data_IF_975874864260
#
_entry.id   IF_975874864260
#
_cell.length_a   1.000
_cell.length_b   1.000
_cell.length_c   1.000
_cell.angle_alpha   90.00
_cell.angle_beta   90.00
_cell.angle_gamma   90.00
#
_symmetry.space_group_name_H-M   'P 1'
#
loop_
_entity.id
_entity.type
_entity.pdbx_description
1 polymer ?
#
# COMPACT_ATOMS: atom_id res chain seq x y z
N UNK A 1 3.80 3.83 -25.70
CA UNK A 1 2.94 4.21 -24.72
C UNK A 1 1.95 3.76 -24.13
N UNK A 2 0.90 2.99 -24.61
CA UNK A 2 -0.14 2.33 -23.80
C UNK A 2 -0.20 1.79 -22.56
N UNK A 3 1.28 0.57 -23.01
CA UNK A 3 1.22 -0.58 -21.87
C UNK A 3 1.76 0.67 -20.66
N UNK A 4 2.70 1.35 -20.76
CA UNK A 4 3.39 2.49 -19.57
C UNK A 4 2.04 3.06 -18.46
N UNK A 5 1.12 3.04 -19.17
CA UNK A 5 -0.18 3.81 -18.90
C UNK A 5 -1.20 2.86 -18.18
N UNK A 6 -1.24 1.49 -18.89
CA UNK A 6 -1.69 0.28 -17.86
C UNK A 6 -0.96 0.06 -16.85
N UNK A 7 0.17 -0.12 -16.87
CA UNK A 7 0.60 -0.30 -15.64
C UNK A 7 0.87 0.04 -14.57
N UNK A 8 0.86 1.33 -15.00
CA UNK A 8 0.69 3.10 -13.65
C UNK A 8 -0.46 2.50 -13.32
N UNK A 9 -1.81 2.06 -13.84
CA UNK A 9 -3.13 1.97 -13.84
C UNK A 9 -3.80 1.09 -13.23
N UNK A 10 -2.69 -0.12 -12.99
CA UNK A 10 -2.84 -1.48 -12.68
C UNK A 10 -2.25 -1.20 -10.97
N UNK A 11 -1.25 -0.87 -11.01
CA UNK A 11 -0.56 -0.48 -9.79
C UNK A 11 -0.97 0.80 -8.99
N UNK A 12 -1.85 1.30 -9.29
CA UNK A 12 -2.34 2.35 -8.80
C UNK A 12 -3.73 1.69 -8.19
N UNK A 13 -4.62 0.97 -8.84
CA UNK A 13 -5.37 0.38 -8.22
C UNK A 13 -5.30 -0.66 -7.28
N UNK A 14 -4.65 -1.80 -7.59
CA UNK A 14 -3.55 -2.63 -6.51
C UNK A 14 -3.22 -2.15 -5.30
N UNK A 15 -2.44 -0.97 -5.08
CA UNK A 15 -2.30 -0.25 -4.28
C UNK A 15 -3.24 0.46 -3.15
N UNK A 16 -4.50 0.94 -4.01
CA UNK A 16 -5.36 1.48 -3.22
C UNK A 16 -6.79 0.57 -2.89
N UNK A 17 -6.78 -0.80 -3.56
CA UNK A 17 -7.85 -1.57 -3.07
C UNK A 17 -7.25 -2.51 -1.80
N UNK A 18 -5.77 -2.31 -1.46
CA UNK A 18 -4.93 -2.84 -0.61
C UNK A 18 -4.96 -2.01 0.47
N UNK A 19 -4.97 -0.54 0.56
CA UNK A 19 -5.32 0.76 1.06
C UNK A 19 -6.54 0.62 1.97
N UNK A 20 -7.83 0.67 1.30
CA UNK A 20 -8.98 0.19 1.45
C UNK A 20 -9.11 -0.54 2.57
N UNK A 21 -8.59 -2.08 2.34
CA UNK A 21 -8.71 -3.26 2.93
C UNK A 21 -8.19 -2.53 4.14
N UNK A 22 -6.75 -2.22 4.01
CA UNK A 22 -5.98 -2.08 5.63
C UNK A 22 -7.05 -1.08 6.60
N UNK A 23 -7.72 0.13 5.90
CA UNK A 23 -8.68 0.87 6.47
C UNK A 23 -9.51 0.40 7.47
N UNK A 24 -10.09 -0.83 7.01
CA UNK A 24 -11.28 -1.39 6.76
C UNK A 24 -10.68 -2.69 8.29
N UNK A 25 -9.55 -3.37 8.09
CA UNK A 25 -9.38 -4.25 8.74
C UNK A 25 -8.69 -3.78 10.35
N UNK A 26 -7.56 -2.63 10.09
CA UNK A 26 -6.64 -2.67 11.42
C UNK A 26 -7.41 -2.51 12.40
N UNK A 27 -8.64 -1.68 12.89
CA UNK A 27 -9.11 -1.34 14.26
C UNK A 27 -9.33 -3.33 14.47
N UNK A 28 -10.14 -3.86 14.14
CA UNK A 28 -10.18 -5.44 14.42
C UNK A 28 -9.02 -6.15 14.38
N UNK A 29 -7.66 -5.88 13.85
CA UNK A 29 -6.62 -6.54 13.89
C UNK A 29 -6.01 -6.05 15.03
N UNK A 30 -5.98 -5.00 15.45
CA UNK A 30 -5.15 -4.36 16.59
C UNK A 30 -6.03 -4.55 18.23
N UNK A 31 -7.87 -4.63 17.52
CA UNK A 31 -8.23 -5.06 19.07
C UNK A 31 -9.82 -6.05 18.68
N UNK A 32 -8.62 -7.42 18.48
CA UNK A 32 -9.35 -8.58 18.40
C UNK A 32 -10.46 -8.96 19.44
N UNK A 33 -10.26 -8.57 20.54
CA UNK A 33 -11.29 -8.89 21.87
C UNK A 33 -12.29 -7.92 22.87
N UNK A 34 -12.25 -6.69 21.98
CA UNK A 34 -12.47 -5.39 21.86
C UNK A 34 -11.73 -4.49 23.02
N UNK A 35 -10.15 -4.48 23.35
CA UNK A 35 -9.57 -4.28 24.34
C UNK A 35 -10.03 -2.23 24.08
N UNK A 36 -9.86 -1.10 25.52
CA UNK A 36 -9.83 -0.41 25.08
C UNK A 36 -8.63 0.22 24.36
N UNK A 37 -8.70 0.24 22.98
CA UNK A 37 -7.24 0.85 22.44
C UNK A 37 -7.23 2.17 22.40
N UNK A 38 -6.75 3.02 22.25
CA UNK A 38 -7.11 5.01 21.91
C UNK A 38 -7.20 4.97 20.39
N UNK A 39 -8.26 4.67 19.55
CA UNK A 39 -7.91 4.31 18.09
C UNK A 39 -7.34 6.29 17.89
N UNK A 40 -8.16 6.72 18.34
CA UNK A 40 -7.11 8.37 18.21
C UNK A 40 -6.11 8.84 18.02
N UNK A 41 -5.14 8.44 19.05
CA UNK A 41 -3.97 8.47 19.31
C UNK A 41 -2.93 7.76 17.98
N UNK A 42 -3.97 6.38 17.96
CA UNK A 42 -3.25 5.58 16.72
C UNK A 42 -3.60 5.65 15.51
N UNK A 43 -4.81 6.50 15.03
CA UNK A 43 -5.15 7.16 13.80
C UNK A 43 -4.00 8.51 13.81
N UNK A 44 -4.24 9.49 14.50
CA UNK A 44 -3.23 10.36 14.82
C UNK A 44 -1.40 10.13 14.82
N UNK A 45 -1.01 8.88 15.02
CA UNK A 45 0.41 8.34 14.50
C UNK A 45 0.38 7.86 13.05
N UNK A 46 -1.10 7.56 12.58
CA UNK A 46 -1.06 6.98 10.97
C UNK A 46 -0.61 7.82 10.19
N UNK A 47 -1.65 9.27 10.70
CA UNK A 47 -1.57 10.57 9.88
C UNK A 47 -0.17 11.25 9.95
N UNK A 48 0.64 11.15 11.07
CA UNK A 48 1.94 11.74 11.43
C UNK A 48 2.51 10.92 10.11
N UNK A 49 2.58 9.41 10.51
CA UNK A 49 3.34 8.72 9.71
C UNK A 49 3.51 8.59 8.18
N UNK A 50 2.12 9.19 7.78
CA UNK A 50 2.17 9.21 5.92
C UNK A 50 2.27 10.57 5.96
N UNK A 51 2.57 11.60 6.65
CA UNK A 51 2.94 13.11 6.38
C UNK A 51 4.69 13.33 6.64
N UNK A 52 5.09 12.13 7.43
CA UNK A 52 6.91 12.07 6.88
C UNK A 52 6.93 11.31 5.71
N UNK A 53 6.11 10.57 5.39
CA UNK A 53 6.63 10.10 3.49
C UNK A 53 6.29 10.64 2.85
N UNK A 54 4.97 11.30 2.66
CA UNK A 54 4.27 12.47 2.08
C UNK A 54 5.94 14.09 1.70
N UNK A 55 6.15 13.74 3.05
CA UNK A 55 7.48 15.29 3.14
C UNK A 55 8.78 14.45 2.17
N UNK A 56 9.24 13.30 2.79
CA UNK A 56 10.02 12.27 2.58
C UNK A 56 10.10 12.27 0.63
N UNK A 57 9.14 11.97 -0.03
CA UNK A 57 8.63 11.93 -1.33
C UNK A 57 9.03 13.58 -1.85
N UNK A 58 8.55 14.50 -1.02
CA UNK A 58 8.94 15.54 -1.87
C UNK A 58 9.90 16.02 -2.08
N UNK A 59 10.78 15.40 -1.06
CA UNK A 59 12.57 15.77 -0.88
C UNK A 59 13.01 14.75 -1.93
N UNK A 60 12.38 13.49 -2.03
CA UNK A 60 13.24 12.77 -3.68
C UNK A 60 12.72 13.01 -4.52
N UNK A 61 11.76 13.90 -5.10
CA UNK A 61 10.81 14.78 -6.20
C UNK A 61 11.94 15.73 -6.74
N UNK A 62 12.21 16.54 -5.52
CA UNK A 62 12.92 17.89 -5.89
C UNK A 62 14.38 17.51 -6.16
N UNK A 63 15.45 16.28 -5.79
CA UNK A 63 16.11 15.71 -6.46
C UNK A 63 16.13 14.88 -7.17
N UNK A 64 16.36 15.67 -8.27
CA UNK A 64 16.45 14.52 -9.61
C UNK A 64 17.28 13.62 -9.81
N UNK A 65 17.97 13.06 -8.65
CA UNK A 65 19.21 12.12 -8.58
C UNK A 65 18.59 10.06 -8.80
N UNK A 66 16.95 10.75 -7.87
CA UNK A 66 16.69 9.24 -8.03
C UNK A 66 15.28 9.00 -9.20
N UNK A 67 15.06 8.09 -9.52
CA UNK A 67 13.62 7.91 -10.35
C UNK A 67 12.94 7.51 -10.30
N UNK A 68 11.96 7.63 -9.84
CA UNK A 68 10.52 7.59 -9.19
C UNK A 68 10.35 6.13 -9.22
N UNK A 69 10.69 5.48 -10.48
CA UNK A 69 10.73 4.21 -10.55
C UNK A 69 10.86 3.06 -9.32
N UNK A 70 12.65 3.74 -9.31
CA UNK A 70 13.03 2.68 -8.62
C UNK A 70 12.61 2.63 -7.56
N UNK A 71 12.44 4.03 -6.67
CA UNK A 71 12.16 3.74 -4.98
C UNK A 71 10.82 3.74 -4.80
N UNK A 72 9.72 3.87 -5.75
CA UNK A 72 8.60 3.28 -5.45
C UNK A 72 8.42 1.50 -5.64
N UNK A 73 9.18 0.83 -6.30
CA UNK A 73 9.78 -0.41 -6.03
C UNK A 73 9.86 -0.85 -4.80
N UNK A 74 10.67 -0.47 -4.03
CA UNK A 74 11.73 -0.52 -2.75
C UNK A 74 10.30 0.06 -1.56
N UNK A 75 9.10 1.22 -1.94
CA UNK A 75 7.82 1.46 -1.13
C UNK A 75 6.95 0.35 -1.35
N UNK A 76 6.98 -0.41 -2.05
CA UNK A 76 5.64 -1.46 -2.42
C UNK A 76 6.35 -2.84 -2.05
N UNK A 77 7.44 -2.89 -1.84
CA UNK A 77 8.32 -4.22 -0.96
C UNK A 77 8.10 -3.70 0.65
N UNK A 78 8.37 -2.71 1.08
CA UNK A 78 7.96 -2.29 2.30
C UNK A 78 6.84 -2.80 2.82
N UNK A 79 5.65 -1.93 1.89
CA UNK A 79 4.20 -2.13 2.17
C UNK A 79 3.84 -3.49 2.43
N UNK A 80 4.18 -4.40 1.13
CA UNK A 80 3.74 -5.50 1.45
C UNK A 80 4.41 -6.69 2.86
N UNK A 81 5.80 -6.35 2.89
CA UNK A 81 6.02 -7.09 4.05
C UNK A 81 5.89 -6.52 5.37
N UNK A 82 5.67 -5.27 5.45
CA UNK A 82 4.32 -4.87 6.47
C UNK A 82 2.99 -4.61 6.42
N UNK A 83 2.15 -5.56 5.74
CA UNK A 83 1.35 -6.26 5.89
C UNK A 83 1.48 -7.55 6.05
N UNK A 84 2.31 -8.41 5.88
CA UNK A 84 2.56 -9.66 6.34
C UNK A 84 3.18 -9.62 7.62
N UNK A 85 3.62 -8.63 8.28
CA UNK A 85 3.86 -8.60 9.88
C UNK A 85 2.44 -8.71 10.57
N UNK A 86 1.62 -8.29 10.71
CA UNK A 86 0.46 -9.21 11.31
C UNK A 86 0.35 -10.62 11.05
N UNK A 87 0.66 -10.99 10.11
CA UNK A 87 0.19 -12.58 10.12
C UNK A 87 1.47 -13.04 10.69
N UNK A 88 2.32 -12.98 10.36
CA UNK A 88 3.63 -13.38 11.24
C UNK A 88 3.99 -13.32 12.75
N UNK A 89 3.53 -12.29 13.32
CA UNK A 89 2.53 -11.81 14.69
C UNK A 89 1.73 -12.79 15.01
N UNK A 90 1.00 -12.81 14.44
CA UNK A 90 -0.03 -14.02 14.92
C UNK A 90 0.00 -15.37 14.80
N UNK A 91 0.94 -15.66 14.31
CA UNK A 91 1.92 -17.19 14.04
C UNK A 91 3.01 -17.95 15.21
N UNK A 92 3.45 -16.36 15.20
CA UNK A 92 5.16 -16.55 16.26
C UNK A 92 4.74 -15.81 17.30
N UNK A 93 4.16 -15.09 17.75
CA UNK A 93 3.66 -14.60 19.46
C UNK A 93 2.34 -15.24 19.48
N UNK A 94 2.28 -16.48 20.70
CA UNK A 94 1.36 -16.84 21.19
C UNK A 94 0.86 -16.05 22.23
N UNK A 95 -0.23 -15.19 21.75
CA UNK A 95 -1.01 -14.05 22.57
C UNK A 95 -1.08 -14.85 24.03
N UNK A 96 -0.44 -14.04 24.93
CA UNK A 96 -0.82 -14.57 26.49
C UNK A 96 -2.59 -13.98 26.74
N UNK A 97 -3.29 -15.08 26.76
CA UNK A 97 -4.20 -15.14 27.46
C UNK A 97 -5.28 -14.05 28.85
N UNK A 98 -3.86 -13.19 28.89
CA UNK A 98 -4.03 -12.25 30.34
C UNK A 98 -4.19 -10.93 29.58
N UNK A 99 -5.17 -9.93 30.46
CA UNK A 99 -5.27 -8.59 30.43
C UNK A 99 -4.35 -7.97 30.90
N UNK A 100 -3.11 -7.45 30.32
CA UNK A 100 -2.56 -6.53 30.50
C UNK A 100 -2.10 -5.52 29.80
N UNK A 101 -2.70 -3.93 30.62
CA UNK A 101 -3.52 -2.85 30.63
C UNK A 101 -2.16 -2.02 29.56
N UNK A 102 -1.50 -2.69 29.17
CA UNK A 102 -0.16 -1.91 28.34
C UNK A 102 0.18 -2.95 26.45
N UNK A 103 0.08 -2.19 25.90
CA UNK A 103 0.57 -2.59 24.70
C UNK A 103 1.25 -4.10 24.40
N UNK A 104 1.12 -4.96 23.98
CA UNK A 104 1.53 -6.82 24.09
C UNK A 104 2.68 -6.50 22.84
N UNK A 105 4.26 -6.46 23.29
CA UNK A 105 5.29 -7.06 22.54
C UNK A 105 4.98 -6.93 20.87
N UNK A 106 3.64 -7.89 20.63
CA UNK A 106 3.36 -8.55 19.59
C UNK A 106 2.40 -6.94 18.90
N UNK A 107 1.13 -6.20 20.02
CA UNK A 107 0.48 -5.43 19.43
C UNK A 107 1.78 -3.65 18.71
N UNK A 108 2.82 -3.44 20.02
CA UNK A 108 3.99 -2.77 19.29
C UNK A 108 4.32 -2.89 17.83
N UNK A 109 4.77 -4.32 17.90
CA UNK A 109 5.35 -4.93 16.23
C UNK A 109 3.95 -4.33 15.32
N UNK A 110 2.74 -5.11 15.38
CA UNK A 110 1.70 -4.80 14.69
C UNK A 110 1.41 -3.38 14.08
N UNK A 111 1.54 -2.57 15.30
CA UNK A 111 1.36 -0.98 14.97
C UNK A 111 2.73 -0.25 14.29
N UNK A 112 3.81 -0.58 14.70
CA UNK A 112 5.00 -0.34 13.88
C UNK A 112 4.69 -1.14 11.96
N UNK A 113 4.16 -1.82 12.13
CA UNK A 113 4.01 -2.09 10.44
C UNK A 113 2.97 -1.58 9.84
N UNK A 114 2.09 -1.05 10.50
CA UNK A 114 1.01 0.03 10.30
C UNK A 114 1.39 1.16 9.76
N UNK A 115 2.55 1.34 10.75
CA UNK A 115 2.96 3.00 10.43
C UNK A 115 3.96 2.86 9.38
N UNK A 116 4.39 1.87 9.34
CA UNK A 116 5.58 1.43 8.14
C UNK A 116 5.01 1.48 6.62
N UNK A 117 3.62 1.22 7.02
CA UNK A 117 2.66 1.09 5.39
C UNK A 117 2.07 2.45 4.95
N UNK A 118 2.01 2.72 6.48
CA UNK A 118 1.45 4.59 6.27
C UNK A 118 1.81 5.10 5.50
N UNK A 119 3.13 5.41 6.29
CA UNK A 119 4.55 6.15 5.36
C UNK A 119 4.96 5.97 4.03
N UNK A 120 4.16 4.24 3.72
CA UNK A 120 4.10 4.05 2.62
C UNK A 120 3.68 4.59 1.58
N UNK A 121 2.23 4.60 1.91
CA UNK A 121 0.86 5.22 1.41
C UNK A 121 1.16 7.04 1.06
N UNK A 122 1.77 7.64 2.02
CA UNK A 122 2.36 9.01 1.90
C UNK A 122 3.45 9.06 0.94
N UNK A 123 4.28 8.17 0.57
CA UNK A 123 5.46 8.33 -0.64
C UNK A 123 4.63 8.08 -1.77
N UNK A 124 3.90 7.02 -1.83
CA UNK A 124 2.87 6.36 -3.23
C UNK A 124 2.21 8.00 -3.69
N UNK A 125 1.35 8.45 -2.84
CA UNK A 125 0.63 9.51 -3.20
C UNK A 125 1.30 10.89 -3.86
N UNK A 126 2.20 11.07 -4.21
CA UNK A 126 2.73 12.55 -4.45
C UNK A 126 3.50 11.92 -5.65
N UNK A 127 4.14 10.83 -5.63
CA UNK A 127 4.40 9.87 -6.74
C UNK A 127 4.08 9.55 -7.79
N UNK A 128 3.44 8.66 -7.31
CA UNK A 128 1.78 8.33 -8.28
C UNK A 128 1.63 9.51 -9.19
N UNK A 129 0.95 10.65 -8.57
CA UNK A 129 0.77 12.25 -9.26
C UNK A 129 1.81 13.00 -10.35
N UNK A 130 3.26 12.81 -10.31
CA UNK A 130 3.92 13.28 -10.86
C UNK A 130 4.20 11.90 -12.07
N UNK A 131 4.26 10.92 -11.97
CA UNK A 131 4.24 9.57 -12.73
C UNK A 131 2.88 10.02 -13.70
N UNK A 132 1.50 10.08 -13.07
CA UNK A 132 0.36 9.97 -13.71
C UNK A 132 0.69 11.32 -15.03
N UNK A 133 1.21 12.32 -14.60
CA UNK A 133 1.15 14.08 -15.38
C UNK A 133 2.31 13.44 -16.10
N UNK A 134 3.17 12.43 -16.09
CA UNK A 134 4.35 12.55 -17.12
C UNK A 134 3.81 11.01 -18.15
N UNK A 135 3.23 10.82 -18.20
CA UNK A 135 2.97 9.21 -18.97
C UNK A 135 1.39 9.13 -19.45
N UNK A 136 0.79 10.32 -18.71
CA UNK A 136 -0.72 9.96 -19.24
C UNK A 136 -1.64 11.38 -19.56
N UNK A 137 -2.22 11.29 -21.08
CA UNK A 137 -2.46 12.44 -21.57
C UNK A 137 -3.80 12.81 -20.39
N UNK A 138 -4.42 14.17 -20.74
CA UNK A 138 -5.36 14.92 -19.73
C UNK A 138 -6.60 14.26 -20.02
N UNK A 139 -7.35 13.96 -21.67
CA UNK A 139 -8.43 13.53 -21.74
C UNK A 139 -9.22 12.00 -21.02
N UNK A 140 -7.60 11.32 -21.83
CA UNK A 140 -7.73 9.54 -21.39
C UNK A 140 -7.97 8.90 -20.38
N UNK A 141 -6.98 10.24 -19.02
CA UNK A 141 -6.48 9.77 -17.58
C UNK A 141 -7.49 9.26 -16.73
N UNK A 142 -8.88 10.03 -16.57
CA UNK A 142 -10.37 9.59 -15.62
C UNK A 142 -10.44 8.30 -16.43
N UNK A 143 -11.10 7.86 -17.90
CA UNK A 143 -11.64 6.50 -18.33
C UNK A 143 -10.13 5.44 -18.08
N UNK A 144 -8.74 5.61 -18.33
CA UNK A 144 -7.96 4.72 -17.93
C UNK A 144 -7.77 3.78 -17.03
N UNK A 145 -7.94 5.18 -15.50
CA UNK A 145 -7.90 4.12 -14.57
C UNK A 145 -8.69 3.92 -13.80
N UNK A 146 -10.08 4.47 -14.14
CA UNK A 146 -11.69 4.28 -13.72
C UNK A 146 -11.51 2.61 -14.63
N UNK A 147 -11.39 2.16 -15.63
CA UNK A 147 -10.97 0.95 -15.96
C UNK A 147 -10.58 -0.25 -15.39
N UNK A 148 -9.39 0.18 -15.22
CA UNK A 148 -8.84 -0.77 -13.91
C UNK A 148 -9.07 -0.82 -12.79
N UNK A 149 -9.38 0.59 -12.14
CA UNK A 149 -10.01 0.41 -10.51
C UNK A 149 -11.27 -0.07 -10.26
N UNK A 150 -12.19 -0.50 -11.14
CA UNK A 150 -13.99 -0.61 -11.06
C UNK A 150 -13.29 -2.16 -10.88
N UNK A 151 -13.00 -3.10 -11.88
CA UNK A 151 -13.14 -4.42 -11.65
C UNK A 151 -12.17 -4.97 -10.59
N UNK A 152 -11.07 -4.62 -10.33
CA UNK A 152 -10.47 -4.75 -8.72
C UNK A 152 -10.75 -4.13 -7.76
N UNK A 153 -11.80 -3.01 -7.30
CA UNK A 153 -12.23 -2.69 -6.17
C UNK A 153 -13.45 -3.49 -6.48
N UNK A 154 -13.87 -3.72 -6.95
CA UNK A 154 -15.21 -4.67 -7.07
C UNK A 154 -14.69 -6.06 -6.31
N UNK A 155 -13.97 -6.28 -7.13
CA UNK A 155 -12.86 -8.11 -6.22
C UNK A 155 -12.95 -8.00 -4.81
N UNK A 156 -11.95 -6.71 -4.26
CA UNK A 156 -11.81 -6.23 -3.02
C UNK A 156 -13.14 -6.40 -2.06
N UNK A 157 -14.28 -6.00 -2.59
CA UNK A 157 -15.67 -5.55 -2.09
C UNK A 157 -16.21 -6.53 -1.80
N UNK A 158 -16.25 -7.72 -2.60
CA UNK A 158 -16.23 -9.07 -3.10
C UNK A 158 -15.87 -10.06 -1.34
N UNK A 159 -14.60 -9.68 -1.55
CA UNK A 159 -14.11 -10.09 -0.28
C UNK A 159 -14.39 -9.73 1.02
N UNK A 160 -14.10 -8.59 0.92
CA UNK A 160 -14.31 -7.97 2.10
C UNK A 160 -16.12 -8.13 2.65
N UNK A 161 -16.85 -8.10 1.63
CA UNK A 161 -18.43 -8.35 1.59
C UNK A 161 -18.13 -10.17 2.59
N UNK A 162 -17.43 -11.02 2.25
CA UNK A 162 -17.25 -12.19 2.89
C UNK A 162 -16.35 -12.27 3.90
N UNK A 163 -16.31 -11.04 4.67
CA UNK A 163 -15.10 -11.01 5.83
C UNK A 163 -15.29 -12.14 6.91
N UNK A 164 -17.04 -12.38 7.69
CA UNK A 164 -17.44 -13.40 7.99
C UNK A 164 -16.66 -14.58 7.79
N UNK A 165 -16.13 -14.99 6.68
CA UNK A 165 -15.79 -16.39 5.81
C UNK A 165 -14.66 -16.89 5.57
N UNK A 166 -13.89 -15.29 6.04
CA UNK A 166 -12.13 -14.87 5.09
C UNK A 166 -11.26 -15.00 7.02
N UNK A 167 -10.99 -15.35 7.45
CA UNK A 167 -9.52 -14.70 8.66
C UNK A 167 -9.47 -13.68 7.76
N UNK A 168 -8.80 -12.59 8.94
CA UNK A 168 -7.97 -11.61 8.71
C UNK A 168 -6.95 -11.56 7.79
N UNK A 169 -5.81 -12.85 8.99
CA UNK A 169 -4.53 -13.09 8.12
C UNK A 169 -4.84 -13.56 6.63
N UNK A 170 -6.19 -14.25 5.92
CA UNK A 170 -5.97 -14.11 4.22
C UNK A 170 -6.21 -12.83 3.64
N UNK A 171 -6.95 -12.06 4.48
CA UNK A 171 -6.94 -11.06 3.79
C UNK A 171 -5.82 -9.49 3.66
N UNK A 172 -5.04 -9.63 4.76
CA UNK A 172 -3.65 -8.67 4.42
C UNK A 172 -2.60 -9.97 3.80
N UNK A 173 -2.63 -11.11 3.65
CA UNK A 173 -2.09 -11.95 2.98
C UNK A 173 -2.40 -11.56 0.95
N UNK A 174 -3.75 -11.37 1.36
CA UNK A 174 -3.93 -11.12 -0.47
C UNK A 174 -3.52 -9.89 -1.03
N UNK A 175 -3.93 -8.67 -0.13
CA UNK A 175 -3.20 -7.56 -0.04
C UNK A 175 -1.58 -7.00 -0.14
N UNK A 176 -1.11 -7.97 0.69
CA UNK A 176 0.42 -8.05 0.45
C UNK A 176 0.83 -8.87 -0.81
N UNK A 177 0.15 -9.65 -1.40
CA UNK A 177 0.41 -10.32 -2.72
C UNK A 177 -0.11 -9.82 -3.76
N UNK A 178 -1.21 -8.11 -3.56
CA UNK A 178 -1.19 -7.52 -4.47
C UNK A 178 -0.05 -6.25 -4.72
N UNK A 179 0.63 -5.70 -3.75
CA UNK A 179 1.24 -5.33 -3.51
C UNK A 179 2.94 -5.77 -3.81
N UNK A 180 3.22 -6.66 -3.83
CA UNK A 180 4.21 -7.74 -4.78
C UNK A 180 3.89 -7.43 -5.94
N UNK A 181 2.82 -8.64 -6.60
CA UNK A 181 2.21 -7.86 -7.92
C UNK A 181 2.90 -6.37 -8.53
N UNK A 182 2.19 -5.55 -7.86
CA UNK A 182 2.36 -4.11 -7.84
C UNK A 182 4.12 -3.91 -8.37
N UNK A 183 4.96 -4.28 -7.01
CA UNK A 183 6.23 -4.09 -7.20
C UNK A 183 6.56 -4.53 -8.25
N UNK A 184 6.52 -5.76 -8.81
CA UNK A 184 6.73 -6.73 -10.05
C UNK A 184 6.42 -5.76 -11.23
N UNK A 185 5.21 -5.00 -11.03
CA UNK A 185 4.62 -4.24 -12.31
C UNK A 185 5.00 -2.94 -12.52
N UNK A 186 5.65 -2.20 -11.13
CA UNK A 186 6.82 -1.57 -11.22
C UNK A 186 8.23 -1.67 -11.50
N UNK A 187 8.71 -2.61 -11.35
CA UNK A 187 10.42 -2.79 -11.57
C UNK A 187 10.00 -2.85 -13.82
N UNK A 188 8.55 -3.83 -14.10
CA UNK A 188 8.27 -3.30 -15.36
C UNK A 188 8.23 -1.79 -16.07
N UNK A 189 7.60 -1.62 -15.59
CA UNK A 189 7.61 0.27 -15.69
C UNK A 189 8.98 1.05 -15.96
N UNK A 190 9.36 0.54 -15.00
CA UNK A 190 11.16 1.11 -14.69
C UNK A 190 12.29 0.72 -16.16
N UNK A 191 12.12 -0.51 -16.31
CA UNK A 191 12.65 -1.46 -17.35
C UNK A 191 12.27 -0.95 -18.46
N UNK A 192 10.74 -0.64 -18.72
CA UNK A 192 10.61 0.03 -19.91
C UNK A 192 10.87 1.29 -20.48
N UNK A 193 10.66 1.95 -19.18
CA UNK A 193 11.62 3.76 -19.02
C UNK A 193 12.73 3.60 -19.51
N UNK A 194 13.62 2.83 -19.22
CA UNK A 194 15.36 2.77 -19.68
C UNK A 194 15.25 2.31 -20.58
N UNK A 195 14.68 1.96 -21.68
CA UNK A 195 15.11 1.34 -23.25
C UNK A 195 15.13 3.21 -23.63
N UNK A 196 16.33 3.66 -24.14
CA UNK A 196 16.26 5.25 -24.88
C UNK A 196 15.57 4.84 -25.75
N UNK A 197 15.01 6.54 -26.20
CA UNK A 197 14.56 6.48 -27.14
C UNK A 197 14.89 6.33 -28.70
N UNK A 198 15.33 4.84 -29.10
CA UNK A 198 15.92 4.63 -30.29
C UNK A 198 14.73 4.14 -30.96
N UNK A 199 14.07 4.10 -32.14
CA UNK A 199 14.19 4.74 -33.10
C UNK A 199 13.07 5.53 -34.00
N UNK A 200 13.06 6.73 -33.78
CA UNK A 200 11.93 7.55 -34.32
C UNK A 200 12.93 8.44 -35.38
N UNK A 201 14.29 7.82 -36.82
CA UNK A 201 14.42 8.54 -37.63
C UNK A 201 13.44 8.86 -39.10
#
# INVERSE_FOLDING_TARGET
SDERIALLGAIQSLFEGSMYTFVFLWTPALSPHGEEIPHGFIFATFMLASMLGSSIAARLLARNFVRVENYMQIVFLISSASLLLPILTTFFVPTPKEKVGSISFGGSLQLLGFCAFEASVGIFWPSIMKMRSMYIPEEARSTIMNFFRIPLNIFVCIVLYNVDAFPITVMFGMCSIFLFVASILQRRLAAIGDKPKSEEW
#
